data_IF_966941079156
#
_entry.id   IF_966941079156
#
_cell.length_a   1.000
_cell.length_b   1.000
_cell.length_c   1.000
_cell.angle_alpha   90.00
_cell.angle_beta   90.00
_cell.angle_gamma   90.00
#
_symmetry.space_group_name_H-M   'P 1'
#
loop_
_entity.id
_entity.type
_entity.pdbx_description
1 polymer ?
#
# COMPACT_ATOMS: atom_id res chain seq x y z
N UNK A 1 -29.01 4.83 47.48
CA UNK A 1 -28.47 3.59 47.81
C UNK A 1 -28.84 2.61 46.95
N UNK A 2 -27.87 2.01 45.38
CA UNK A 2 -28.77 0.68 44.52
C UNK A 2 -28.82 -0.61 45.26
N UNK A 3 -30.26 -1.10 44.63
CA UNK A 3 -30.85 -2.02 44.87
C UNK A 3 -29.94 -3.07 44.75
N UNK A 4 -30.14 -4.53 45.23
CA UNK A 4 -29.84 -5.63 45.27
C UNK A 4 -30.05 -6.18 44.09
N UNK A 5 -31.08 -5.84 43.37
CA UNK A 5 -32.12 -6.32 41.84
C UNK A 5 -31.01 -5.81 40.97
N UNK A 6 -31.10 -4.07 41.47
CA UNK A 6 -29.79 -3.50 40.22
C UNK A 6 -28.57 -3.55 40.28
N UNK A 7 -28.05 -4.33 41.16
CA UNK A 7 -26.36 -4.94 41.42
C UNK A 7 -26.64 -6.19 40.01
N UNK A 8 -27.49 -7.21 40.67
CA UNK A 8 -27.25 -8.38 40.18
C UNK A 8 -27.58 -8.02 38.39
N UNK A 9 -28.85 -6.84 37.99
CA UNK A 9 -29.27 -7.03 36.91
C UNK A 9 -27.63 -6.00 35.88
N UNK A 10 -26.88 -5.25 36.61
CA UNK A 10 -25.74 -4.83 36.27
C UNK A 10 -24.97 -5.80 35.97
N UNK A 11 -24.39 -6.54 36.89
CA UNK A 11 -23.66 -7.94 36.47
C UNK A 11 -24.37 -8.98 35.68
N UNK A 12 -25.01 -9.21 35.22
CA UNK A 12 -25.45 -9.97 34.05
C UNK A 12 -25.40 -9.53 32.88
N UNK A 13 -25.68 -7.94 32.76
CA UNK A 13 -25.35 -7.27 31.47
C UNK A 13 -24.08 -7.08 31.23
N UNK A 14 -23.02 -6.89 32.65
CA UNK A 14 -21.56 -7.26 32.16
C UNK A 14 -21.06 -8.21 31.68
N UNK A 15 -21.85 -9.32 32.09
CA UNK A 15 -21.29 -10.90 31.61
C UNK A 15 -21.85 -10.89 30.25
N UNK A 16 -23.21 -10.70 29.74
CA UNK A 16 -23.42 -10.58 28.90
C UNK A 16 -22.88 -10.07 27.56
N UNK A 17 -22.30 -8.16 28.20
CA UNK A 17 -21.46 -7.48 27.23
C UNK A 17 -20.40 -8.47 26.85
N UNK A 18 -19.26 -9.13 27.99
CA UNK A 18 -18.38 -9.47 27.94
C UNK A 18 -18.24 -10.57 26.84
N UNK A 19 -19.46 -11.87 27.01
CA UNK A 19 -19.77 -12.80 25.91
C UNK A 19 -19.66 -12.44 24.88
N UNK A 20 -20.56 -11.09 24.56
CA UNK A 20 -20.66 -11.02 22.92
C UNK A 20 -19.25 -10.50 22.23
N UNK A 21 -18.60 -9.72 23.76
CA UNK A 21 -17.07 -9.39 23.00
C UNK A 21 -15.91 -10.11 23.01
N UNK A 22 -16.18 -11.49 23.13
CA UNK A 22 -15.39 -12.70 22.92
C UNK A 22 -15.83 -13.19 21.91
N UNK A 23 -17.00 -13.22 21.33
CA UNK A 23 -17.86 -14.10 19.87
C UNK A 23 -17.32 -13.30 18.80
N UNK A 24 -17.14 -11.79 18.92
CA UNK A 24 -16.95 -11.02 17.96
C UNK A 24 -15.73 -11.07 17.08
N UNK A 25 -15.41 -11.31 16.16
CA UNK A 25 -14.39 -11.16 15.65
C UNK A 25 -12.96 -9.86 15.43
N UNK A 26 -11.71 -9.80 15.39
CA UNK A 26 -10.83 -8.61 15.19
C UNK A 26 -11.71 -7.66 14.66
N UNK A 27 -12.38 -7.74 13.75
CA UNK A 27 -12.88 -6.46 12.81
C UNK A 27 -14.40 -6.26 13.36
N UNK A 28 -15.24 -7.08 13.93
CA UNK A 28 -16.50 -6.65 15.02
C UNK A 28 -16.24 -5.50 16.06
N UNK A 29 -14.89 -6.07 16.69
CA UNK A 29 -14.57 -5.26 17.75
C UNK A 29 -13.57 -4.00 17.36
N UNK A 30 -13.62 -3.85 16.00
CA UNK A 30 -12.99 -2.69 15.70
C UNK A 30 -13.98 -1.58 15.29
N UNK A 31 -15.34 -2.50 14.93
CA UNK A 31 -16.09 -1.58 14.28
C UNK A 31 -17.29 -1.06 15.33
N UNK A 32 -17.30 -1.88 16.97
CA UNK A 32 -18.20 -1.67 18.07
C UNK A 32 -17.32 -0.67 18.30
N UNK A 33 -16.15 -0.24 18.71
CA UNK A 33 -15.52 0.94 19.37
C UNK A 33 -16.11 2.52 18.70
N UNK A 34 -16.35 3.24 19.52
CA UNK A 34 -17.00 4.74 19.77
C UNK A 34 -15.62 5.29 18.25
N UNK A 35 -14.40 5.12 18.96
CA UNK A 35 -12.89 5.58 18.04
C UNK A 35 -13.01 4.87 16.45
N UNK A 36 -13.52 3.38 16.76
CA UNK A 36 -13.42 2.76 15.10
C UNK A 36 -14.70 2.81 14.35
N UNK A 37 -15.71 3.80 14.74
CA UNK A 37 -16.66 3.95 13.48
C UNK A 37 -16.10 5.63 13.43
N UNK A 38 -15.70 6.40 14.13
CA UNK A 38 -15.58 8.09 13.42
C UNK A 38 -14.32 7.83 12.69
N UNK A 39 -13.12 6.29 12.58
CA UNK A 39 -12.39 6.72 11.86
C UNK A 39 -12.46 6.82 10.10
N UNK A 40 -12.24 7.25 9.79
CA UNK A 40 -12.54 7.58 8.33
C UNK A 40 -11.08 6.77 7.66
N UNK A 41 -12.00 6.49 6.56
CA UNK A 41 -10.61 5.31 5.40
C UNK A 41 -9.23 6.16 4.97
N UNK A 42 -8.12 5.39 5.27
CA UNK A 42 -6.67 6.48 4.73
C UNK A 42 -7.05 7.48 3.65
N UNK A 43 -6.69 8.04 3.10
CA UNK A 43 -6.91 9.40 2.17
C UNK A 43 -8.18 9.69 2.10
N UNK A 44 -9.11 9.40 2.43
CA UNK A 44 -10.68 9.77 2.01
C UNK A 44 -10.90 11.54 2.69
N UNK A 45 -10.30 11.71 3.39
CA UNK A 45 -10.21 12.98 4.21
C UNK A 45 -9.37 14.15 3.70
N UNK A 46 -8.32 13.59 2.63
CA UNK A 46 -7.14 14.65 2.39
C UNK A 46 -6.10 14.99 3.48
N UNK A 47 -6.32 13.88 4.43
CA UNK A 47 -5.64 13.61 5.89
C UNK A 47 -4.89 12.75 5.79
N UNK A 48 -3.47 13.04 6.19
CA UNK A 48 -2.29 12.10 5.55
C UNK A 48 -1.07 12.70 4.95
N UNK A 49 -0.03 11.81 4.92
CA UNK A 49 1.05 12.32 4.19
C UNK A 49 1.56 12.06 2.97
N UNK A 50 0.62 11.00 2.59
CA UNK A 50 0.65 10.69 1.00
C UNK A 50 -0.56 10.29 -0.05
N UNK A 51 -0.45 10.28 -1.04
CA UNK A 51 -1.10 10.86 -1.98
C UNK A 51 -1.57 8.89 -2.52
N UNK A 52 -2.70 8.56 -2.62
CA UNK A 52 -3.00 7.25 -2.83
C UNK A 52 -3.54 6.97 -4.47
N UNK A 53 -2.52 6.53 -5.09
CA UNK A 53 -2.91 5.85 -6.61
C UNK A 53 -3.31 4.40 -6.29
N UNK A 54 -4.75 4.18 -6.53
CA UNK A 54 -5.25 2.91 -6.77
C UNK A 54 -5.14 2.03 -8.28
N UNK A 55 -4.28 1.29 -8.60
CA UNK A 55 -4.33 0.98 -9.71
C UNK A 55 -4.69 -0.74 -10.18
N UNK A 56 -5.21 -1.09 -8.95
CA UNK A 56 -6.56 -2.51 -9.02
C UNK A 56 -7.67 -2.07 -7.88
N UNK A 57 -8.34 -3.26 -8.38
CA UNK A 57 -9.61 -3.55 -7.07
C UNK A 57 -8.65 -4.08 -5.70
N UNK A 58 -9.31 -3.72 -4.51
CA UNK A 58 -8.52 -4.53 -3.34
C UNK A 58 -9.39 -5.86 -3.57
N UNK A 59 -11.02 -6.41 -3.94
CA UNK A 59 -11.16 -7.27 -4.06
C UNK A 59 -10.86 -8.40 -4.90
N UNK A 60 -9.86 -7.76 -5.92
CA UNK A 60 -8.90 -9.02 -6.02
C UNK A 60 -8.02 -9.85 -5.45
N UNK A 61 -7.74 -9.07 -3.90
CA UNK A 61 -6.87 -9.55 -3.41
C UNK A 61 -7.30 -10.20 -1.68
N UNK A 62 -6.55 -10.97 -1.17
CA UNK A 62 -6.64 -11.81 -0.06
C UNK A 62 -5.89 -11.64 1.25
N UNK A 63 -4.59 -10.69 0.79
CA UNK A 63 -3.78 -10.23 2.15
C UNK A 63 -3.04 -8.70 1.59
N UNK A 64 -2.25 -8.27 2.00
CA UNK A 64 -1.62 -6.74 1.82
C UNK A 64 -0.26 -7.07 2.49
N UNK A 65 0.63 -6.12 1.96
CA UNK A 65 1.72 -5.25 2.09
C UNK A 65 2.98 -4.42 2.05
N UNK A 66 3.05 -3.71 2.71
CA UNK A 66 3.71 -2.89 2.42
C UNK A 66 4.83 -2.96 2.04
N UNK A 67 5.53 -2.43 0.73
CA UNK A 67 7.33 -2.18 1.01
C UNK A 67 7.51 -0.56 0.21
N UNK A 68 8.38 -0.45 0.69
CA UNK A 68 9.67 0.96 0.72
C UNK A 68 9.67 0.48 -1.40
N UNK A 69 10.10 1.77 -2.10
CA UNK A 69 10.55 1.54 -3.01
C UNK A 69 11.17 2.87 -3.46
N UNK A 70 12.72 2.37 -3.86
CA UNK A 70 13.31 3.73 -3.71
C UNK A 70 14.17 4.39 -2.07
N UNK A 71 14.14 5.61 -1.76
CA UNK A 71 14.25 6.24 -0.65
C UNK A 71 13.18 5.99 0.28
N UNK A 72 13.09 5.94 1.57
CA UNK A 72 12.56 5.28 2.32
C UNK A 72 11.58 6.68 2.81
N UNK A 73 10.50 6.49 2.98
CA UNK A 73 9.48 7.00 3.17
C UNK A 73 8.97 8.07 2.16
N UNK A 74 9.43 8.25 0.92
CA UNK A 74 9.10 8.73 -0.38
C UNK A 74 7.49 8.13 -1.34
N UNK A 75 8.11 6.65 -1.27
CA UNK A 75 7.21 6.01 -2.28
C UNK A 75 7.10 4.81 -1.64
N UNK A 76 5.88 4.18 -1.23
CA UNK A 76 5.39 2.95 -1.38
C UNK A 76 4.66 2.55 -1.71
N UNK A 77 4.87 1.26 -1.62
CA UNK A 77 4.19 -0.06 -2.82
C UNK A 77 3.27 -0.86 -1.24
N UNK A 78 1.89 -0.46 -1.49
CA UNK A 78 0.97 -1.71 -1.39
C UNK A 78 0.69 -2.74 -1.94
N UNK A 79 1.48 -3.44 -1.84
CA UNK A 79 1.21 -5.27 -2.55
C UNK A 79 0.17 -6.03 -2.00
N UNK A 80 -0.60 -6.67 -3.23
CA UNK A 80 -1.90 -7.41 -2.32
C UNK A 80 -1.41 -8.68 -2.75
N UNK A 81 -1.65 -9.72 -2.32
CA UNK A 81 -1.29 -11.35 -2.72
C UNK A 81 -2.77 -11.93 -3.60
N UNK A 82 -3.28 -12.32 -4.59
CA UNK A 82 -4.40 -13.10 -5.00
C UNK A 82 -4.76 -13.98 -4.77
N UNK A 83 -6.11 -14.86 -5.12
CA UNK A 83 -6.44 -15.66 -4.56
C UNK A 83 -5.77 -16.91 -5.49
N UNK A 84 -5.20 -16.94 -6.75
CA UNK A 84 -4.07 -17.36 -6.96
C UNK A 84 -2.23 -17.72 -6.53
N UNK A 85 -2.57 -16.82 -5.32
CA UNK A 85 -0.64 -16.82 -4.05
C UNK A 85 -0.06 -15.90 -4.99
N UNK A 86 0.01 -15.71 -6.53
CA UNK A 86 0.98 -14.34 -6.89
C UNK A 86 0.60 -13.26 -6.28
N UNK A 87 1.47 -12.26 -6.75
CA UNK A 87 1.68 -11.26 -6.11
C UNK A 87 1.56 -9.86 -6.78
N UNK A 88 0.66 -8.71 -7.05
CA UNK A 88 0.39 -7.41 -7.62
C UNK A 88 0.30 -6.27 -7.00
N UNK A 89 0.69 -5.35 -7.67
CA UNK A 89 0.59 -4.03 -6.81
C UNK A 89 -1.26 -3.44 -6.52
N UNK A 90 -1.36 -3.44 -5.75
CA UNK A 90 -3.04 -2.76 -5.46
C UNK A 90 -2.64 -1.14 -5.60
N UNK A 91 -2.01 -0.55 -5.00
CA UNK A 91 -1.97 0.80 -4.74
C UNK A 91 -0.61 1.54 -4.70
N UNK A 92 -0.26 2.51 -5.02
CA UNK A 92 1.18 3.42 -5.04
C UNK A 92 0.50 4.72 -3.97
N UNK A 93 1.61 4.72 -2.88
CA UNK A 93 1.26 5.66 -1.93
C UNK A 93 3.10 6.77 -2.40
N UNK A 94 2.59 8.15 -2.97
CA UNK A 94 3.57 9.12 -3.17
C UNK A 94 3.59 10.31 -1.88
N UNK A 95 4.57 9.99 -1.26
CA UNK A 95 4.53 11.52 -0.18
C UNK A 95 4.15 12.99 -0.94
N UNK A 96 3.16 13.49 0.21
CA UNK A 96 3.08 14.74 -0.75
C UNK A 96 4.08 15.50 -0.68
N UNK A 97 5.28 15.45 -0.07
CA UNK A 97 6.66 15.96 -0.56
C UNK A 97 6.63 16.19 -2.04
N UNK A 98 6.83 14.81 -2.75
CA UNK A 98 6.99 14.83 -3.68
C UNK A 98 6.22 14.60 -4.82
N UNK A 99 5.12 15.01 -4.69
CA UNK A 99 4.00 15.70 -5.71
C UNK A 99 3.12 16.92 -4.91
N UNK A 100 2.33 16.92 -6.08
CA UNK A 100 0.96 18.04 -5.89
C UNK A 100 -0.11 17.55 -6.81
N UNK A 101 -1.40 17.98 -6.29
CA UNK A 101 -2.25 18.39 -7.12
C UNK A 101 -2.37 19.18 -7.75
N UNK A 102 -2.63 19.21 -9.25
CA UNK A 102 -2.77 20.62 -10.30
C UNK A 102 -4.05 20.20 -11.03
N UNK A 103 -5.24 20.94 -10.75
CA UNK A 103 -6.83 20.59 -11.85
C UNK A 103 -7.09 19.17 -11.10
N UNK A 104 -7.51 17.95 -12.44
CA UNK A 104 -7.86 17.05 -11.49
C UNK A 104 -6.59 15.77 -11.52
N UNK A 105 -5.31 16.18 -11.81
CA UNK A 105 -4.08 14.98 -12.06
C UNK A 105 -3.17 15.00 -10.51
N UNK A 106 -2.41 13.93 -10.44
CA UNK A 106 -1.43 14.13 -9.64
C UNK A 106 -0.11 14.35 -10.75
N UNK A 107 0.53 15.72 -9.88
CA UNK A 107 2.16 16.16 -10.68
C UNK A 107 3.03 15.69 -9.59
N UNK A 108 4.34 14.59 -10.66
CA UNK A 108 5.28 14.96 -9.47
C UNK A 108 6.12 16.28 -9.51
N UNK A 109 7.01 15.87 -8.63
CA UNK A 109 7.77 16.91 -7.64
C UNK A 109 9.29 16.91 -8.19
N UNK A 110 9.24 15.04 -7.65
CA UNK A 110 10.72 14.38 -7.58
C UNK A 110 10.59 13.48 -9.13
N UNK A 111 12.05 13.05 -9.15
CA UNK A 111 12.13 12.42 -10.11
C UNK A 111 11.66 10.85 -10.08
N UNK A 112 11.65 10.05 -8.74
CA UNK A 112 11.37 8.76 -8.55
C UNK A 112 9.77 9.02 -8.59
N UNK A 113 9.31 10.35 -8.30
CA UNK A 113 8.01 10.23 -8.63
C UNK A 113 7.14 10.09 -10.00
N UNK A 114 8.37 10.88 -10.50
CA UNK A 114 7.78 11.44 -11.97
C UNK A 114 8.26 9.79 -13.04
N UNK A 115 8.97 9.00 -12.71
CA UNK A 115 9.29 7.67 -13.24
C UNK A 115 8.74 6.69 -13.10
N UNK A 116 7.48 6.84 -11.54
CA UNK A 116 6.69 5.77 -11.28
C UNK A 116 5.28 6.46 -12.26
N UNK A 117 4.76 7.81 -11.90
CA UNK A 117 3.85 8.27 -12.63
C UNK A 117 3.73 8.14 -14.07
N UNK A 118 4.65 8.10 -15.07
CA UNK A 118 5.24 7.72 -15.98
C UNK A 118 4.96 6.45 -16.65
N UNK A 119 5.69 5.40 -15.84
CA UNK A 119 5.34 4.06 -16.17
C UNK A 119 3.95 3.53 -15.66
N UNK A 120 3.09 4.07 -15.03
CA UNK A 120 1.77 4.07 -15.36
C UNK A 120 0.68 3.82 -16.50
N UNK A 121 -0.31 2.97 -16.75
CA UNK A 121 -0.66 2.72 -17.96
C UNK A 121 -2.00 3.92 -18.36
N UNK A 122 -2.16 4.91 -17.39
CA UNK A 122 -2.67 6.00 -17.50
C UNK A 122 -2.37 6.65 -16.84
N UNK A 123 -2.62 8.51 -16.86
CA UNK A 123 -2.19 9.53 -15.56
C UNK A 123 -3.70 9.31 -14.73
N UNK A 124 -2.77 9.46 -13.46
CA UNK A 124 -3.57 9.33 -12.24
C UNK A 124 -4.72 10.77 -12.26
N UNK A 125 -5.94 9.80 -11.96
CA UNK A 125 -7.50 10.57 -12.13
C UNK A 125 -7.66 10.83 -10.59
N UNK A 126 -7.97 12.05 -10.32
CA UNK A 126 -9.10 12.21 -8.82
C UNK A 126 -10.42 11.68 -8.80
N UNK A 127 -9.96 11.08 -7.60
CA UNK A 127 -11.52 10.27 -6.75
C UNK A 127 -11.98 11.17 -6.14
N UNK A 128 -11.44 11.44 -5.34
CA UNK A 128 -11.71 11.97 -3.97
C UNK A 128 -10.44 12.07 -2.87
N UNK A 129 -10.27 13.26 -1.96
CA UNK A 129 -9.72 13.82 -0.82
C UNK A 129 -7.71 13.45 -1.42
N UNK A 130 -7.50 12.47 -0.95
CA UNK A 130 -5.87 12.23 -1.57
C UNK A 130 -5.75 11.19 -2.49
N UNK A 131 -7.05 10.57 -2.95
CA UNK A 131 -7.25 9.28 -3.52
C UNK A 131 -7.13 9.37 -5.47
N UNK A 132 -6.68 8.97 -6.28
CA UNK A 132 -6.30 8.51 -7.30
C UNK A 132 -6.94 7.34 -7.57
N UNK A 133 -7.09 6.98 -9.01
CA UNK A 133 -7.16 5.67 -10.12
C UNK A 133 -6.40 5.76 -11.37
N UNK A 134 -5.28 5.15 -11.64
CA UNK A 134 -4.79 4.89 -12.88
C UNK A 134 -4.70 3.12 -13.25
N UNK A 135 -4.02 3.04 -14.11
CA UNK A 135 -4.13 1.48 -14.94
C UNK A 135 -2.69 1.44 -14.77
N UNK A 136 -2.66 -0.03 -13.98
CA UNK A 136 -1.35 -0.77 -13.92
C UNK A 136 -0.55 -0.38 -15.19
N UNK A 137 0.89 -0.27 -14.94
CA UNK A 137 1.76 -0.44 -16.01
C UNK A 137 1.86 -1.50 -17.44
N UNK A 138 1.39 -1.22 -18.49
CA UNK A 138 1.10 -2.09 -19.74
C UNK A 138 1.70 -3.52 -19.57
N UNK A 139 0.83 -4.63 -19.52
CA UNK A 139 1.59 -5.88 -19.70
C UNK A 139 2.34 -5.70 -21.48
N UNK A 140 3.72 -5.92 -20.68
CA UNK A 140 4.50 -6.14 -22.37
C UNK A 140 4.58 -7.75 -22.25
N UNK A 141 4.31 -8.08 -23.95
CA UNK A 141 4.32 -9.31 -24.57
C UNK A 141 5.75 -9.88 -24.18
N UNK A 142 5.64 -11.16 -24.06
CA UNK A 142 6.67 -11.94 -23.68
C UNK A 142 8.12 -11.98 -25.29
N UNK A 143 7.17 -12.11 -26.45
CA UNK A 143 8.26 -11.74 -27.41
C UNK A 143 8.95 -10.42 -27.58
N UNK A 144 8.25 -9.32 -26.58
CA UNK A 144 9.12 -7.92 -27.15
C UNK A 144 10.35 -8.52 -25.64
N UNK A 145 10.20 -9.14 -25.01
CA UNK A 145 11.31 -9.11 -23.50
C UNK A 145 12.61 -9.63 -24.12
N UNK A 146 13.83 -9.44 -23.46
CA UNK A 146 13.87 -8.40 -22.41
C UNK A 146 13.66 -6.76 -23.25
N UNK A 147 12.88 -6.06 -22.01
CA UNK A 147 12.83 -4.74 -22.49
C UNK A 147 13.83 -4.07 -21.79
N UNK A 148 14.01 -2.90 -22.77
CA UNK A 148 15.12 -2.14 -22.71
C UNK A 148 15.82 -1.90 -20.75
N UNK A 149 15.09 -2.02 -20.12
CA UNK A 149 15.01 -1.74 -18.56
C UNK A 149 15.74 -2.77 -17.98
N UNK A 150 15.15 -4.14 -18.46
CA UNK A 150 15.83 -5.37 -18.24
C UNK A 150 17.13 -5.56 -18.87
N UNK A 151 17.14 -4.69 -19.97
CA UNK A 151 18.75 -4.90 -20.60
C UNK A 151 19.90 -4.08 -19.82
N UNK A 152 19.74 -3.15 -19.51
CA UNK A 152 20.25 -2.47 -18.80
C UNK A 152 20.80 -2.99 -16.94
N UNK A 153 19.17 -3.30 -16.66
CA UNK A 153 19.36 -3.63 -15.06
C UNK A 153 20.33 -5.38 -15.12
N UNK A 154 20.33 -6.06 -16.09
CA UNK A 154 21.10 -7.17 -16.32
C UNK A 154 22.74 -6.82 -16.44
N UNK A 155 22.93 -5.66 -17.40
CA UNK A 155 24.27 -4.97 -17.68
C UNK A 155 24.59 -4.60 -16.56
N UNK A 156 24.24 -3.94 -15.72
CA UNK A 156 24.51 -3.29 -14.01
C UNK A 156 24.86 -4.42 -13.12
N UNK A 157 23.88 -5.88 -13.12
CA UNK A 157 24.33 -6.90 -12.40
C UNK A 157 25.49 -7.78 -12.85
N UNK A 158 25.56 -7.91 -13.88
CA UNK A 158 27.02 -8.34 -14.38
C UNK A 158 28.37 -7.63 -14.20
N UNK A 159 28.46 -6.17 -14.30
CA UNK A 159 29.16 -5.12 -13.98
C UNK A 159 29.47 -5.46 -12.84
N UNK A 160 28.25 -5.59 -11.44
CA UNK A 160 28.54 -5.44 -9.98
C UNK A 160 29.13 -7.22 -9.96
N UNK A 161 28.62 -8.06 -10.49
CA UNK A 161 29.12 -9.16 -10.64
C UNK A 161 30.85 -9.63 -11.04
N UNK A 162 31.28 -8.92 -12.54
CA UNK A 162 32.39 -8.96 -12.09
C UNK A 162 33.25 -8.00 -11.29
N UNK A 163 33.00 -6.79 -10.89
CA UNK A 163 33.58 -6.34 -9.88
C UNK A 163 33.79 -7.20 -8.50
N UNK A 164 32.99 -7.69 -7.92
CA UNK A 164 33.07 -8.81 -6.90
C UNK A 164 33.73 -10.02 -6.99
N UNK A 165 33.96 -10.78 -8.59
CA UNK A 165 34.70 -11.76 -8.80
C UNK A 165 35.85 -10.83 -9.00
N UNK A 166 36.73 -9.82 -8.96
CA UNK A 166 37.83 -8.96 -9.24
C UNK A 166 38.25 -8.95 -7.71
N UNK A 167 37.27 -8.45 -7.06
CA UNK A 167 37.58 -8.33 -5.36
C UNK A 167 37.96 -9.21 -4.85
N UNK A 168 37.05 -10.20 -4.85
CA UNK A 168 37.45 -11.25 -4.29
C UNK A 168 38.88 -12.23 -4.62
N UNK A 169 39.39 -12.01 -5.84
CA UNK A 169 40.39 -12.49 -6.49
C UNK A 169 41.90 -11.70 -5.91
N UNK A 170 41.85 -10.09 -5.69
CA UNK A 170 42.16 -9.88 -5.00
C UNK A 170 42.73 -9.77 -3.52
N UNK A 171 41.59 -10.38 -3.22
CA UNK A 171 41.72 -10.77 -1.48
C UNK A 171 42.31 -12.05 -0.79
N UNK A 172 42.19 -13.04 -1.93
CA UNK A 172 42.93 -14.18 -2.00
C UNK A 172 44.24 -14.30 -2.18
N UNK A 173 44.81 -13.81 -3.32
CA UNK A 173 46.06 -13.70 -3.61
C UNK A 173 47.01 -12.42 -2.42
#
# INVERSE_FOLDING_TARGET
MTTTRQKEAAKENIAKAQQRWQEMTSRERALAQPEGRKRAKPGTKGEGDYFRIVVRSKDEFTTFRYHDVGEKGHILRLAGKRSSGSWDTQTWLISKGDAHIEGDTLVADTGDARELIEALGTKPRHVKGDIFEAKDRPNVPERKKPTDAQQRARLENIKKAQQARWANKTRKG
#
